data_IF_180391101402
#
_entry.id   IF_180391101402
#
_cell.length_a   1.000
_cell.length_b   1.000
_cell.length_c   1.000
_cell.angle_alpha   90.00
_cell.angle_beta   90.00
_cell.angle_gamma   90.00
#
_symmetry.space_group_name_H-M   'P 1'
#
loop_
_entity.id
_entity.type
_entity.pdbx_description
1 polymer ?
#
# COMPACT_ATOMS: atom_id res chain seq x y z
N UNK A 1 10.26 -22.23 23.28
CA UNK A 1 10.58 -22.30 21.71
C UNK A 1 9.45 -21.31 20.74
N UNK A 2 10.35 -21.27 19.31
CA UNK A 2 8.88 -20.40 18.52
C UNK A 2 7.69 -20.71 17.98
N UNK A 3 7.61 -22.15 18.68
CA UNK A 3 6.36 -22.95 17.98
C UNK A 3 6.85 -23.25 16.40
N UNK A 4 7.74 -23.55 15.83
CA UNK A 4 8.19 -23.49 14.28
C UNK A 4 8.39 -25.38 14.55
N UNK A 5 7.37 -26.07 13.64
CA UNK A 5 7.73 -27.84 13.74
C UNK A 5 9.31 -27.73 12.72
N UNK A 6 9.11 -29.37 13.03
CA UNK A 6 10.40 -29.55 12.35
C UNK A 6 9.96 -29.74 10.81
N UNK A 7 8.78 -30.06 10.47
CA UNK A 7 8.99 -29.80 8.21
C UNK A 7 8.81 -28.42 8.19
N UNK A 8 8.76 -27.30 9.01
CA UNK A 8 9.22 -25.50 8.93
C UNK A 8 10.39 -25.30 9.13
N UNK A 9 11.05 -26.20 9.97
CA UNK A 9 12.44 -26.18 10.50
C UNK A 9 13.51 -25.12 8.99
N UNK A 10 13.43 -25.49 8.20
CA UNK A 10 14.23 -25.83 7.26
C UNK A 10 14.33 -24.32 6.18
N UNK A 11 12.56 -24.10 6.21
CA UNK A 11 12.23 -23.02 5.65
C UNK A 11 12.21 -21.42 6.46
N UNK A 12 12.07 -21.66 7.90
CA UNK A 12 12.35 -20.56 9.03
C UNK A 12 13.54 -20.56 8.82
N UNK A 13 14.89 -21.20 9.15
CA UNK A 13 16.37 -21.13 8.94
C UNK A 13 16.59 -20.90 7.74
N UNK A 14 16.29 -21.06 6.77
CA UNK A 14 16.59 -20.44 5.31
C UNK A 14 15.73 -20.02 4.63
N UNK A 15 15.01 -18.82 4.88
CA UNK A 15 13.81 -18.52 4.40
C UNK A 15 14.14 -17.73 2.88
N UNK A 16 13.47 -17.93 1.95
CA UNK A 16 13.41 -17.14 0.44
C UNK A 16 12.21 -16.85 -0.16
N UNK A 17 12.39 -15.62 -0.78
CA UNK A 17 11.14 -14.97 -1.62
C UNK A 17 10.70 -15.96 -2.24
N UNK A 18 11.21 -16.83 -2.96
CA UNK A 18 10.99 -17.69 -4.10
C UNK A 18 9.42 -18.49 -3.40
N UNK A 19 10.57 -19.12 -2.60
CA UNK A 19 9.24 -20.19 -1.94
C UNK A 19 8.57 -19.93 -0.47
N UNK A 20 8.65 -18.57 -0.19
CA UNK A 20 7.95 -18.22 1.42
C UNK A 20 7.17 -17.23 1.29
N UNK A 21 7.51 -15.93 -0.11
CA UNK A 21 6.92 -14.95 -0.04
C UNK A 21 5.29 -15.31 -0.21
N UNK A 22 4.65 -14.41 0.67
CA UNK A 22 3.33 -14.44 0.90
C UNK A 22 2.44 -14.08 -0.39
N UNK A 23 1.09 -15.46 -0.76
CA UNK A 23 0.47 -14.50 -1.90
C UNK A 23 -0.25 -13.57 -1.56
N UNK A 24 -0.27 -12.66 -2.14
CA UNK A 24 -0.88 -11.20 -2.24
C UNK A 24 -2.65 -11.26 -2.52
N UNK A 25 -2.84 -12.34 -2.96
CA UNK A 25 -4.13 -12.37 -3.25
C UNK A 25 -5.31 -13.12 -2.60
N UNK A 26 -4.43 -13.39 -0.58
CA UNK A 26 -5.07 -13.62 0.49
C UNK A 26 -5.38 -12.40 0.86
N UNK A 27 -4.97 -11.32 0.59
CA UNK A 27 -5.13 -10.35 1.64
C UNK A 27 -6.59 -9.86 0.89
N UNK A 28 -7.40 -9.22 1.84
CA UNK A 28 -8.19 -8.60 2.19
C UNK A 28 -8.20 -6.97 0.84
N UNK A 29 -9.31 -7.00 -0.13
CA UNK A 29 -8.56 -5.71 -0.91
C UNK A 29 -7.56 -5.45 -1.76
N UNK A 30 -6.38 -6.35 -1.40
CA UNK A 30 -5.28 -6.23 -2.35
C UNK A 30 -5.70 -6.69 -4.08
N UNK A 31 -6.47 -7.22 -4.00
CA UNK A 31 -6.87 -7.00 -5.83
C UNK A 31 -7.28 -5.89 -6.40
N UNK A 32 -8.35 -5.21 -5.72
CA UNK A 32 -8.92 -3.61 -5.69
C UNK A 32 -8.01 -2.67 -5.70
N UNK A 33 -6.84 -2.78 -4.87
CA UNK A 33 -5.67 -1.61 -4.94
C UNK A 33 -4.64 -2.02 -5.59
N UNK A 34 -4.51 -3.22 -6.20
CA UNK A 34 -3.75 -3.26 -7.40
C UNK A 34 -4.11 -2.98 -8.51
N UNK A 35 -5.42 -3.09 -9.06
CA UNK A 35 -6.10 -2.75 -10.36
C UNK A 35 -6.17 -1.49 -10.29
N UNK A 36 -6.84 -0.69 -8.78
CA UNK A 36 -6.93 0.83 -8.91
C UNK A 36 -5.55 1.30 -9.42
N UNK A 37 -4.31 1.30 -8.92
CA UNK A 37 -2.77 1.35 -9.08
C UNK A 37 -2.44 1.53 -10.35
N UNK A 38 -2.75 0.02 -10.66
CA UNK A 38 -2.35 -0.25 -12.78
C UNK A 38 -2.94 0.63 -13.68
N UNK A 39 -4.31 1.10 -13.03
CA UNK A 39 -5.11 1.52 -13.79
C UNK A 39 -4.71 3.31 -13.89
N UNK A 40 -4.03 3.78 -12.77
CA UNK A 40 -3.46 4.92 -12.38
C UNK A 40 -2.02 4.92 -13.46
N UNK A 41 -1.54 4.18 -13.39
CA UNK A 41 0.28 4.03 -13.97
C UNK A 41 -0.20 3.71 -15.52
N UNK A 42 -1.25 3.40 -15.89
CA UNK A 42 -1.78 3.05 -17.22
C UNK A 42 -2.24 4.27 -18.06
N UNK A 43 -3.28 5.28 -17.23
CA UNK A 43 -3.29 6.16 -17.81
C UNK A 43 -2.78 7.09 -17.56
N UNK A 44 -1.32 7.45 -16.35
CA UNK A 44 -0.23 8.44 -16.64
C UNK A 44 -1.34 9.15 -15.22
N UNK A 45 -2.53 8.95 -14.36
CA UNK A 45 -2.88 9.98 -13.45
C UNK A 45 -2.09 10.05 -12.20
N UNK A 46 -2.17 11.58 -12.16
CA UNK A 46 -1.03 11.96 -10.09
C UNK A 46 -1.65 11.31 -9.72
N UNK A 47 -0.44 10.33 -9.02
CA UNK A 47 -0.40 9.55 -7.49
C UNK A 47 0.29 10.37 -6.87
N UNK A 48 -0.56 10.87 -5.47
CA UNK A 48 0.39 10.83 -4.01
C UNK A 48 -0.05 9.95 -2.90
N UNK A 49 1.44 9.76 -2.53
CA UNK A 49 1.81 9.07 -1.38
C UNK A 49 1.57 9.75 -0.02
N UNK A 50 0.64 9.43 0.92
CA UNK A 50 0.63 10.20 2.31
C UNK A 50 1.09 8.59 3.19
N UNK A 51 2.55 9.22 3.79
CA UNK A 51 2.92 8.10 4.59
C UNK A 51 3.43 8.32 5.51
N UNK A 52 3.22 8.05 7.02
CA UNK A 52 3.74 7.91 8.55
C UNK A 52 4.85 8.60 8.21
N UNK A 53 5.54 9.43 9.18
CA UNK A 53 6.88 9.78 9.54
C UNK A 53 7.63 8.78 10.01
N UNK A 54 7.85 7.63 10.45
CA UNK A 54 8.62 6.72 11.14
C UNK A 54 9.42 5.90 10.26
N UNK A 55 10.38 5.47 10.30
CA UNK A 55 10.85 4.60 9.57
C UNK A 55 10.30 3.76 9.01
N UNK A 56 8.99 2.65 9.35
CA UNK A 56 8.09 1.77 8.73
C UNK A 56 7.59 2.55 7.78
N UNK A 57 6.60 3.90 7.69
CA UNK A 57 6.42 4.86 6.71
C UNK A 57 7.39 5.33 5.71
N UNK A 58 8.41 5.70 5.96
CA UNK A 58 9.69 5.95 5.40
C UNK A 58 9.60 5.55 4.06
N UNK A 59 10.18 3.52 4.76
CA UNK A 59 10.38 2.74 3.95
C UNK A 59 9.73 2.37 2.99
N UNK A 60 8.06 2.42 3.28
CA UNK A 60 7.11 2.17 2.16
C UNK A 60 7.19 2.95 1.53
N UNK A 61 7.28 4.27 1.78
CA UNK A 61 6.97 5.43 0.68
C UNK A 61 8.73 5.29 -0.55
N UNK A 62 9.59 4.94 0.26
CA UNK A 62 10.80 4.72 -0.39
C UNK A 62 10.67 3.75 -1.76
N UNK A 63 9.95 2.66 -1.07
CA UNK A 63 9.80 1.34 -2.12
C UNK A 63 8.89 1.45 -2.61
N UNK A 64 7.72 1.99 -2.89
CA UNK A 64 6.42 2.09 -3.60
C UNK A 64 7.35 3.37 -4.90
N UNK A 65 7.62 4.59 -4.16
CA UNK A 65 7.72 5.37 -5.36
C UNK A 65 9.10 4.66 -6.17
N UNK A 66 10.11 3.76 -5.91
CA UNK A 66 10.98 2.87 -6.29
C UNK A 66 10.17 2.20 -7.57
N UNK A 67 9.68 1.76 -7.05
CA UNK A 67 8.54 0.71 -7.95
C UNK A 67 8.11 1.55 -9.58
N UNK A 68 7.26 2.42 -8.51
CA UNK A 68 6.37 3.44 -9.61
C UNK A 68 7.33 4.20 -10.61
N UNK A 69 8.81 4.70 -10.23
CA UNK A 69 9.65 4.99 -11.11
C UNK A 69 10.17 4.32 -12.14
N UNK A 70 10.32 2.94 -11.94
CA UNK A 70 10.55 1.70 -12.27
C UNK A 70 9.16 1.51 -13.84
N UNK A 71 8.51 1.77 -13.76
CA UNK A 71 7.06 1.74 -14.55
C UNK A 71 7.22 2.89 -15.14
N UNK A 72 7.81 3.94 -15.14
CA UNK A 72 8.14 5.60 -15.90
C UNK A 72 6.84 6.04 -15.10
N UNK A 73 6.48 6.23 -13.94
CA UNK A 73 5.69 6.49 -13.52
C UNK A 73 6.36 7.48 -12.19
N UNK A 74 5.66 8.45 -11.20
CA UNK A 74 6.45 8.69 -10.36
C UNK A 74 4.75 9.38 -9.42
N UNK A 75 5.37 9.79 -8.25
CA UNK A 75 4.69 9.89 -6.92
C UNK A 75 4.89 11.39 -6.59
N UNK A 76 4.05 12.11 -5.88
CA UNK A 76 4.34 13.21 -4.87
C UNK A 76 4.21 12.47 -3.01
N UNK A 77 5.27 12.61 -2.64
CA UNK A 77 5.30 12.04 -0.87
C UNK A 77 4.71 13.27 -0.26
N UNK A 78 4.10 13.01 0.71
CA UNK A 78 3.36 13.72 1.38
C UNK A 78 3.44 12.91 2.90
N UNK A 79 4.34 13.51 3.75
CA UNK A 79 4.72 13.08 5.69
C UNK A 79 4.04 14.10 6.11
N UNK A 80 3.23 13.85 7.18
CA UNK A 80 2.76 15.02 8.12
C UNK A 80 3.47 15.51 9.13
N UNK A 81 3.68 16.70 9.05
CA UNK A 81 4.43 17.40 10.35
C UNK A 81 4.33 16.78 11.90
N UNK A 82 4.91 15.67 12.48
CA UNK A 82 4.44 15.51 13.60
C UNK A 82 3.99 16.70 14.42
N UNK A 83 4.59 17.65 14.89
CA UNK A 83 3.99 18.56 15.42
C UNK A 83 2.96 19.72 15.22
N UNK A 84 2.76 19.53 14.08
CA UNK A 84 2.01 20.65 13.81
C UNK A 84 0.59 19.83 12.95
N UNK A 85 0.66 18.52 12.37
CA UNK A 85 -0.43 17.93 11.76
C UNK A 85 -0.99 16.24 13.01
N UNK A 86 0.16 16.20 13.50
CA UNK A 86 -0.05 14.84 14.31
C UNK A 86 0.41 13.80 13.57
N UNK A 87 -0.16 12.57 13.86
CA UNK A 87 -0.34 11.36 13.30
C UNK A 87 -1.15 10.92 12.45
N UNK A 88 -0.51 10.75 11.45
CA UNK A 88 -1.06 9.81 10.14
C UNK A 88 -1.89 10.87 9.63
N UNK A 89 -2.98 10.27 8.69
CA UNK A 89 -4.17 11.04 7.67
C UNK A 89 -4.50 11.98 8.10
N UNK A 90 -4.70 13.75 8.15
CA UNK A 90 -5.49 14.48 8.34
C UNK A 90 -6.15 15.32 7.16
N UNK A 91 -7.36 15.96 7.46
CA UNK A 91 -8.03 16.63 6.40
C UNK A 91 -7.31 17.89 5.53
N UNK A 92 -6.48 18.45 6.37
CA UNK A 92 -5.91 19.41 5.84
C UNK A 92 -4.16 18.79 5.04
N UNK A 93 -3.70 17.48 5.24
CA UNK A 93 -3.27 16.87 4.22
C UNK A 93 -3.77 16.31 2.89
N UNK A 94 -4.98 15.78 2.89
CA UNK A 94 -5.95 16.12 1.91
C UNK A 94 -6.39 17.28 0.73
N UNK A 95 -6.77 18.16 1.07
CA UNK A 95 -6.96 19.54 1.15
C UNK A 95 -5.97 19.91 0.50
N UNK A 96 -4.79 19.51 0.92
CA UNK A 96 -3.47 20.64 0.03
C UNK A 96 -3.11 19.32 -1.05
N UNK A 97 -3.41 18.18 -0.92
CA UNK A 97 -3.25 17.40 -1.98
C UNK A 97 -4.05 17.58 -3.32
N UNK A 98 -5.02 17.66 -2.94
CA UNK A 98 -6.16 18.21 -3.98
C UNK A 98 -6.16 19.15 -4.59
N UNK A 99 -5.80 20.60 -3.63
CA UNK A 99 -5.16 21.91 -4.40
C UNK A 99 -3.97 21.36 -5.35
N UNK A 100 -3.06 20.69 -4.94
CA UNK A 100 -1.68 19.95 -6.01
C UNK A 100 -2.42 19.33 -7.15
N UNK A 101 -3.89 18.83 -7.26
CA UNK A 101 -4.07 18.06 -8.39
C UNK A 101 -4.12 16.77 -8.27
N UNK A 102 -3.87 16.03 -7.28
CA UNK A 102 -3.73 14.45 -6.90
C UNK A 102 -5.04 13.92 -7.03
N UNK A 103 -6.06 13.37 -7.33
CA UNK A 103 -7.13 12.51 -7.23
C UNK A 103 -7.23 11.46 -6.46
N UNK A 104 -5.91 11.21 -6.43
CA UNK A 104 -5.59 9.49 -6.33
C UNK A 104 -4.45 9.66 -4.88
N UNK A 105 -4.46 8.89 -3.85
CA UNK A 105 -4.03 8.76 -2.98
C UNK A 105 -3.57 7.37 -2.55
N UNK A 106 -2.49 7.13 -2.30
CA UNK A 106 -2.15 5.98 -1.22
C UNK A 106 -1.49 6.50 0.16
N UNK A 107 -2.11 5.94 1.13
CA UNK A 107 -1.52 6.16 2.32
C UNK A 107 -0.67 4.57 2.85
N UNK A 108 0.13 4.93 3.69
CA UNK A 108 1.06 4.19 3.74
C UNK A 108 1.45 3.89 5.19
N UNK A 109 1.55 2.50 5.79
CA UNK A 109 1.51 2.82 7.09
C UNK A 109 0.64 3.60 8.07
N UNK A 110 0.08 3.95 7.79
CA UNK A 110 -1.34 4.56 8.60
C UNK A 110 -2.85 4.63 7.36
N UNK A 111 -3.61 5.29 8.59
CA UNK A 111 -5.39 5.25 7.91
C UNK A 111 -5.73 4.32 8.10
N UNK A 112 -6.02 2.68 8.49
CA UNK A 112 -7.10 2.24 9.59
C UNK A 112 -8.01 2.39 10.00
N UNK A 113 -7.54 3.46 10.65
CA UNK A 113 -8.41 4.25 11.63
C UNK A 113 -8.78 5.43 11.45
N UNK A 114 -8.39 6.19 10.28
CA UNK A 114 -8.19 7.69 9.76
C UNK A 114 -9.97 7.88 9.69
N UNK A 115 -10.96 8.18 9.88
CA UNK A 115 -12.50 7.72 9.57
C UNK A 115 -13.00 9.25 9.45
N UNK A 116 -12.39 10.01 10.26
CA UNK A 116 -12.80 11.21 9.83
C UNK A 116 -11.84 12.33 8.37
N UNK A 117 -10.47 11.52 8.37
CA UNK A 117 -10.20 12.07 7.05
C UNK A 117 -10.39 11.33 5.99
N UNK A 118 -10.54 9.57 6.15
CA UNK A 118 -11.22 9.12 4.92
C UNK A 118 -12.55 9.90 4.31
N UNK A 119 -13.48 10.43 5.26
CA UNK A 119 -14.55 10.60 4.72
C UNK A 119 -14.36 12.24 3.88
N UNK A 120 -13.57 12.80 4.79
CA UNK A 120 -13.39 14.62 4.09
C UNK A 120 -12.21 14.28 2.70
N UNK A 121 -11.46 13.27 2.52
CA UNK A 121 -10.84 12.91 1.34
C UNK A 121 -12.01 12.30 -0.10
N UNK A 122 -13.00 11.23 0.72
CA UNK A 122 -14.12 11.21 -0.39
C UNK A 122 -15.15 12.31 -0.56
N UNK A 123 -15.66 13.44 0.08
CA UNK A 123 -16.30 14.29 0.10
C UNK A 123 -15.67 15.29 -0.92
N UNK A 124 -14.54 14.65 -1.05
CA UNK A 124 -13.41 16.45 -2.07
C UNK A 124 -13.39 15.33 -3.22
N UNK A 125 -13.91 14.22 -3.73
CA UNK A 125 -13.73 13.28 -4.60
C UNK A 125 -12.62 12.55 -4.99
N UNK A 126 -11.44 12.56 -3.77
CA UNK A 126 -10.52 11.85 -3.96
C UNK A 126 -10.58 10.71 -3.69
N UNK A 127 -9.98 9.36 -4.17
CA UNK A 127 -9.91 8.15 -3.69
C UNK A 127 -8.80 7.42 -3.44
N UNK A 128 -9.08 6.94 -2.19
CA UNK A 128 -8.03 6.66 -1.12
C UNK A 128 -7.49 5.12 -1.39
N UNK A 129 -6.77 4.31 -0.98
CA UNK A 129 -5.85 3.19 -1.28
C UNK A 129 -5.22 3.32 -0.08
N UNK A 130 -5.50 2.48 1.14
CA UNK A 130 -5.35 2.22 2.59
C UNK A 130 -4.07 1.28 2.19
N UNK A 131 -2.85 0.85 2.56
CA UNK A 131 -1.89 0.32 2.89
C UNK A 131 -1.32 0.09 4.44
N UNK A 132 -1.52 -0.65 5.28
CA UNK A 132 -1.46 -0.39 6.57
C UNK A 132 -1.03 -1.26 6.79
N UNK A 133 -1.14 -1.53 8.41
CA UNK A 133 -0.94 -2.57 9.35
C UNK A 133 -0.92 -3.00 10.95
N UNK A 134 -1.38 -1.68 11.10
CA UNK A 134 -1.82 -1.54 12.56
C UNK A 134 -3.43 -2.01 12.67
N UNK A 135 -3.47 -2.19 14.03
CA UNK A 135 -4.57 -3.05 14.37
C UNK A 135 -6.24 -2.11 14.16
N UNK A 136 -7.02 -3.07 13.25
CA UNK A 136 -7.91 -2.26 12.72
C UNK A 136 -9.57 -2.84 13.61
N UNK A 137 -10.50 -2.10 13.41
CA UNK A 137 -11.72 -1.67 14.35
C UNK A 137 -12.85 -2.67 13.60
N UNK A 138 -13.91 -3.36 14.17
CA UNK A 138 -14.60 -4.06 12.95
C UNK A 138 -15.60 -3.20 11.83
N UNK A 139 -15.47 -2.22 12.41
CA UNK A 139 -16.04 -1.24 11.24
C UNK A 139 -14.95 -0.24 10.62
N UNK A 140 -14.64 -0.19 8.94
CA UNK A 140 -13.16 0.71 8.09
C UNK A 140 -14.01 1.70 7.58
N UNK A 141 -13.08 2.81 7.56
CA UNK A 141 -13.08 4.00 7.07
C UNK A 141 -13.70 4.11 5.44
N UNK A 142 -14.10 4.65 4.94
CA UNK A 142 -14.69 4.87 3.63
C UNK A 142 -13.05 5.11 2.74
N UNK A 143 -13.11 4.22 1.92
CA UNK A 143 -11.83 3.93 0.91
C UNK A 143 -12.18 3.39 -0.29
N UNK A 144 -11.30 3.28 -1.40
CA UNK A 144 -11.49 2.13 -2.43
C UNK A 144 -10.99 0.86 -2.14
N UNK A 145 -10.04 1.33 -1.12
CA UNK A 145 -9.45 -0.71 -0.81
C UNK A 145 -8.63 -0.20 0.30
N UNK A 146 -8.75 -1.19 1.28
CA UNK A 146 -8.12 -1.10 2.40
C UNK A 146 -7.15 -2.64 2.92
N UNK A 147 -5.82 -2.69 2.29
CA UNK A 147 -5.14 -3.42 2.05
C UNK A 147 -3.98 -3.53 3.65
N UNK A 148 -4.51 -4.71 4.56
CA UNK A 148 -4.10 -4.61 6.12
C UNK A 148 -4.79 -5.87 6.56
N UNK A 149 -3.52 -6.59 7.15
CA UNK A 149 -3.74 -8.31 7.44
C UNK A 149 -4.31 -8.35 8.58
N UNK A 150 -3.92 -7.14 9.41
CA UNK A 150 -4.50 -7.18 10.94
C UNK A 150 -6.30 -6.45 10.99
N UNK A 151 -6.73 -6.37 9.81
CA UNK A 151 -8.49 -6.76 9.79
C UNK A 151 -8.74 -7.92 10.29
N UNK A 152 -10.20 -8.13 11.03
CA UNK A 152 -10.84 -8.74 11.31
C UNK A 152 -11.24 -9.67 10.16
N UNK A 153 -11.45 -9.38 9.03
CA UNK A 153 -11.99 -10.43 8.06
C UNK A 153 -11.14 -10.90 7.17
N UNK A 154 -9.52 -10.38 7.49
CA UNK A 154 -8.09 -10.75 6.98
C UNK A 154 -7.67 -11.97 7.24
N UNK A 155 -7.15 -13.26 6.38
CA UNK A 155 -7.35 -14.75 6.46
C UNK A 155 -5.99 -14.73 6.15
N UNK A 156 -5.20 -13.86 5.40
CA UNK A 156 -3.59 -14.34 5.14
C UNK A 156 -2.52 -14.65 6.18
N UNK A 157 -3.21 -14.67 7.27
CA UNK A 157 -2.44 -14.91 7.91
C UNK A 157 -0.93 -14.47 8.30
N UNK A 158 -0.94 -12.80 7.97
CA UNK A 158 0.70 -12.32 7.90
C UNK A 158 0.68 -11.22 8.80
N UNK A 159 -0.37 -11.12 9.84
CA UNK A 159 -0.31 -10.01 10.97
C UNK A 159 0.99 -9.67 11.39
N UNK A 160 1.96 -10.35 11.14
CA UNK A 160 3.34 -9.85 11.69
C UNK A 160 4.15 -8.95 10.78
N UNK A 161 3.70 -8.39 9.69
CA UNK A 161 4.61 -7.74 8.34
C UNK A 161 4.69 -6.46 9.13
N UNK A 162 5.49 -5.36 9.11
CA UNK A 162 5.71 -4.63 9.13
C UNK A 162 4.36 -3.64 7.28
N UNK A 163 4.83 -2.39 7.66
CA UNK A 163 3.65 -1.94 6.72
C UNK A 163 4.63 -1.55 5.02
N UNK A 164 6.09 -1.94 5.29
CA UNK A 164 6.77 -2.00 4.32
C UNK A 164 6.66 -3.52 3.46
N UNK A 165 6.52 -4.22 4.11
CA UNK A 165 6.24 -5.67 3.86
C UNK A 165 4.76 -5.88 3.05
N UNK A 166 3.86 -4.81 3.57
CA UNK A 166 2.70 -5.19 2.98
C UNK A 166 2.61 -4.06 2.11
N UNK A 167 3.37 -3.28 1.74
CA UNK A 167 3.94 -2.30 0.51
C UNK A 167 4.38 -3.21 -0.71
N UNK A 168 5.35 -4.14 -0.29
CA UNK A 168 6.10 -4.93 -1.08
C UNK A 168 4.90 -5.85 -1.99
N UNK A 169 3.96 -6.45 -0.98
CA UNK A 169 3.55 -7.38 -2.04
C UNK A 169 2.06 -6.71 -2.80
N UNK A 170 1.85 -5.37 -2.46
CA UNK A 170 0.82 -4.59 -3.20
C UNK A 170 1.83 -4.30 -4.48
N UNK A 171 3.15 -4.30 -4.22
CA UNK A 171 3.63 -3.88 -6.00
C UNK A 171 3.93 -4.85 -6.66
N UNK A 172 3.87 -5.98 -5.91
CA UNK A 172 3.82 -7.44 -6.39
C UNK A 172 2.73 -7.96 -6.91
N UNK A 173 1.71 -7.54 -6.30
CA UNK A 173 -0.05 -7.75 -7.41
C UNK A 173 -0.18 -6.63 -8.26
N UNK A 174 0.18 -5.73 -8.17
CA UNK A 174 0.17 -4.79 -9.46
C UNK A 174 1.26 -4.73 -10.10
N UNK A 175 2.04 -5.21 -10.04
CA UNK A 175 3.45 -5.70 -11.66
C UNK A 175 2.60 -7.18 -12.10
N UNK A 176 2.00 -8.11 -11.25
CA UNK A 176 1.24 -9.22 -11.85
C UNK A 176 0.04 -9.10 -12.76
N UNK A 177 -0.86 -7.52 -12.53
CA UNK A 177 -2.14 -6.91 -12.98
C UNK A 177 -1.11 -6.49 -14.52
N UNK A 178 -0.55 -5.38 -14.29
CA UNK A 178 -0.01 -4.96 -15.10
C UNK A 178 0.67 -5.96 -16.50
N UNK A 179 1.36 -6.57 -15.81
CA UNK A 179 1.63 -8.33 -16.78
C UNK A 179 0.94 -9.08 -17.69
N UNK A 180 -0.33 -8.85 -16.96
CA UNK A 180 -1.67 -9.79 -17.71
C UNK A 180 -2.46 -8.93 -18.60
N UNK A 181 -2.20 -7.12 -18.34
CA UNK A 181 -3.02 -6.86 -19.06
C UNK A 181 -1.61 -6.08 -20.62
N UNK A 182 -0.36 -6.69 -20.73
CA UNK A 182 0.63 -6.64 -21.64
C UNK A 182 0.85 -5.66 -21.19
N UNK A 183 1.15 -4.86 -20.25
CA UNK A 183 1.64 -3.65 -19.95
C UNK A 183 3.30 -3.52 -20.61
N UNK A 184 4.22 -4.59 -20.69
CA UNK A 184 5.42 -4.85 -20.66
C UNK A 184 5.53 -5.34 -21.93
N UNK A 185 4.89 -5.28 -23.13
CA UNK A 185 5.11 -5.81 -24.38
C UNK A 185 5.76 -4.63 -25.11
N UNK A 186 5.85 -3.66 -24.93
CA UNK A 186 6.04 -2.65 -25.13
C UNK A 186 7.36 -2.23 -25.08
N UNK A 187 8.17 -0.72 -24.89
CA UNK A 187 9.69 0.02 -23.82
C UNK A 187 9.98 -0.70 -22.51
N UNK A 188 8.73 -0.55 -22.01
CA UNK A 188 8.59 -0.49 -20.44
C UNK A 188 9.18 -2.24 -19.73
N UNK A 189 10.28 -2.14 -19.18
CA UNK A 189 11.08 -3.36 -18.83
C UNK A 189 10.24 -3.34 -17.31
N UNK A 190 10.00 -4.78 -17.62
CA UNK A 190 9.46 -5.20 -15.79
C UNK A 190 10.65 -4.88 -14.91
N UNK A 191 10.10 -4.62 -14.16
CA UNK A 191 10.86 -4.43 -12.53
C UNK A 191 11.23 -5.82 -12.02
N UNK A 192 12.49 -6.20 -11.68
CA UNK A 192 12.69 -6.82 -10.62
C UNK A 192 12.94 -6.73 -9.46
N UNK A 193 11.57 -7.65 -8.66
CA UNK A 193 11.31 -7.59 -7.64
C UNK A 193 11.54 -8.49 -6.91
#
# INVERSE_FOLDING_TARGET
GRGVGLKSAEAYLNPSLKTDLPNPDRFQDMAAAAERVADAVQDGEPIAVLADYDVDGATSAALLRRFLQALGSDCRIYIPDRIEEGYGPNPGAFDTLAEEGFPFVLTLDCGTTAYAALEHAATEGQEVVVVDHHTAEPQLPPCHALVNPNRLDDDSGCGQLAAVGVTFLLAVAVNRVLRARGFYAGETREPDL
#
